data_IF_171621233617
#
_entry.id   IF_171621233617
#
_cell.length_a   1.000
_cell.length_b   1.000
_cell.length_c   1.000
_cell.angle_alpha   90.00
_cell.angle_beta   90.00
_cell.angle_gamma   90.00
#
_symmetry.space_group_name_H-M   'P 1'
#
loop_
_entity.id
_entity.type
_entity.pdbx_description
1 polymer ?
#
# COMPACT_ATOMS: atom_id res chain seq x y z
N UNK A 1 5.13 -2.96 -4.27
CA UNK A 1 5.00 -1.99 -2.63
C UNK A 1 5.70 -3.06 -1.60
N UNK A 2 5.93 -4.16 -1.65
CA UNK A 2 6.11 -5.25 -0.70
C UNK A 2 7.57 -5.12 -0.95
N UNK A 3 8.00 -4.94 -2.13
CA UNK A 3 9.58 -5.21 -2.79
C UNK A 3 9.97 -3.84 -2.60
N UNK A 4 10.01 -2.99 -2.45
CA UNK A 4 10.57 -1.50 -2.79
C UNK A 4 10.14 -1.14 -1.65
N UNK A 5 9.98 -1.88 0.07
CA UNK A 5 9.76 -1.74 1.25
C UNK A 5 11.20 -2.57 1.33
N UNK A 6 11.29 -3.80 0.79
CA UNK A 6 12.22 -4.64 1.50
C UNK A 6 13.44 -4.50 0.45
N UNK A 7 13.62 -3.84 -0.42
CA UNK A 7 14.57 -3.10 -1.17
C UNK A 7 15.17 -1.59 -0.06
N UNK A 8 14.73 -1.40 0.52
CA UNK A 8 15.27 -0.05 1.18
C UNK A 8 14.93 1.35 0.60
N UNK A 9 14.40 1.08 -0.63
CA UNK A 9 13.97 2.27 -1.45
C UNK A 9 12.63 3.23 -1.28
N UNK A 10 12.50 4.23 -0.68
CA UNK A 10 11.70 5.13 -0.14
C UNK A 10 11.02 5.99 -1.47
N UNK A 11 11.94 6.19 -2.22
CA UNK A 11 11.06 6.78 -3.44
C UNK A 11 10.06 6.08 -4.04
N UNK A 12 10.80 5.01 -4.37
CA UNK A 12 10.44 3.82 -5.13
C UNK A 12 8.88 3.42 -4.28
N UNK A 13 9.02 3.25 -3.10
CA UNK A 13 8.07 2.83 -2.25
C UNK A 13 6.85 3.39 -2.00
N UNK A 14 6.79 5.21 -2.33
CA UNK A 14 5.88 5.81 -2.32
C UNK A 14 5.15 6.21 -3.54
N UNK A 15 6.03 6.05 -4.46
CA UNK A 15 5.10 5.64 -5.86
C UNK A 15 4.46 4.72 -5.82
N UNK A 16 5.09 3.68 -5.83
CA UNK A 16 4.62 2.37 -5.69
C UNK A 16 3.26 1.98 -4.94
N UNK A 17 2.83 2.47 -3.83
CA UNK A 17 2.19 3.20 -2.94
C UNK A 17 0.57 3.82 -3.16
N UNK A 18 1.02 4.64 -3.99
CA UNK A 18 0.51 5.88 -4.77
C UNK A 18 -0.16 5.07 -5.64
N UNK A 19 0.16 4.54 -6.46
CA UNK A 19 -0.21 3.46 -8.06
C UNK A 19 -1.30 2.32 -7.35
N UNK A 20 -0.65 1.37 -6.28
CA UNK A 20 -1.53 0.57 -6.15
C UNK A 20 -2.76 1.12 -4.78
N UNK A 21 -2.70 1.88 -4.51
CA UNK A 21 -3.70 2.19 -3.23
C UNK A 21 -4.87 2.45 -4.34
N UNK A 22 -5.21 3.18 -5.15
CA UNK A 22 -6.59 3.10 -5.59
C UNK A 22 -6.87 1.73 -6.43
N UNK A 23 -6.00 0.91 -7.04
CA UNK A 23 -6.62 -0.40 -7.30
C UNK A 23 -7.24 -0.84 -6.43
N UNK A 24 -6.35 -1.52 -5.37
CA UNK A 24 -7.03 -1.77 -4.10
C UNK A 24 -8.18 -1.51 -3.46
N UNK A 25 -8.46 -0.15 -3.49
CA UNK A 25 -9.81 0.13 -2.97
C UNK A 25 -10.57 -0.19 -3.92
N UNK A 26 -10.55 0.05 -5.55
CA UNK A 26 -11.32 -0.49 -6.40
C UNK A 26 -11.64 -2.21 -6.72
N UNK A 27 -10.79 -2.51 -6.28
CA UNK A 27 -11.33 -4.31 -6.19
C UNK A 27 -12.00 -4.12 -4.63
N UNK A 28 -12.04 -3.39 -3.84
CA UNK A 28 -12.66 -3.66 -2.62
C UNK A 28 -14.04 -2.90 -3.45
N UNK A 29 -14.50 -1.96 -4.22
CA UNK A 29 -15.63 -1.45 -4.31
C UNK A 29 -16.30 -2.79 -5.75
N UNK A 30 -15.53 -3.11 -5.81
CA UNK A 30 -16.31 -4.57 -6.83
C UNK A 30 -15.98 -5.69 -5.85
N UNK A 31 -16.35 -5.71 -4.60
CA UNK A 31 -16.80 -6.93 -4.07
C UNK A 31 -15.69 -8.05 -4.08
N UNK A 32 -14.59 -7.91 -4.57
CA UNK A 32 -13.19 -8.72 -5.20
C UNK A 32 -12.55 -8.69 -3.26
N UNK A 33 -12.42 -8.21 -2.91
CA UNK A 33 -12.02 -7.93 -1.27
C UNK A 33 -13.11 -7.00 -0.53
N UNK A 34 -12.68 -7.57 1.06
CA UNK A 34 -13.98 -6.97 1.60
C UNK A 34 -13.18 -5.78 1.84
N UNK A 35 -14.00 -4.67 2.17
CA UNK A 35 -13.42 -3.22 2.74
C UNK A 35 -12.67 -2.61 3.35
N UNK A 36 -13.08 -3.42 4.72
CA UNK A 36 -12.14 -2.91 6.28
C UNK A 36 -10.61 -3.70 5.87
N UNK A 37 -10.72 -5.34 4.68
CA UNK A 37 -9.11 -5.89 4.63
C UNK A 37 -8.55 -5.09 3.37
N UNK A 38 -9.20 -4.33 2.55
CA UNK A 38 -8.91 -3.52 1.69
C UNK A 38 -8.12 -2.25 2.71
N UNK A 39 -9.07 -1.47 3.12
CA UNK A 39 -8.38 -0.52 3.82
C UNK A 39 -7.25 -0.81 4.98
N UNK A 40 -7.60 -2.21 5.82
CA UNK A 40 -6.39 -2.19 7.08
C UNK A 40 -4.65 -3.00 5.48
N UNK A 41 -4.62 -3.16 4.44
CA UNK A 41 -3.67 -3.18 3.35
C UNK A 41 -3.32 -1.83 3.50
N UNK A 42 -3.97 -1.17 2.95
CA UNK A 42 -3.24 -0.16 2.32
C UNK A 42 -2.76 0.77 3.81
N UNK A 43 -3.71 0.69 5.29
CA UNK A 43 -2.56 1.79 6.37
C UNK A 43 -1.37 0.77 6.64
N UNK A 44 -1.66 -0.77 6.65
CA UNK A 44 -0.11 -1.42 6.94
C UNK A 44 0.92 -1.23 6.14
N UNK A 45 0.95 -1.15 4.88
CA UNK A 45 2.00 -0.43 3.74
C UNK A 45 2.15 0.98 3.84
N UNK A 46 1.04 1.62 4.44
CA UNK A 46 1.86 3.33 4.92
C UNK A 46 2.26 3.82 5.51
N UNK A 47 2.09 2.78 6.70
CA UNK A 47 3.35 2.25 8.13
C UNK A 47 4.25 2.03 7.85
N UNK A 48 4.45 1.28 7.11
CA UNK A 48 6.00 0.48 6.96
C UNK A 48 6.66 1.54 6.19
N UNK A 49 6.17 1.95 5.08
CA UNK A 49 6.76 3.40 4.08
C UNK A 49 7.29 4.52 4.81
N UNK A 50 6.19 4.46 6.08
CA UNK A 50 6.47 5.58 6.89
C UNK A 50 7.53 5.49 8.00
N UNK A 51 7.41 4.35 8.37
CA UNK A 51 8.69 3.75 9.20
C UNK A 51 9.99 3.71 8.71
N UNK A 52 9.96 3.72 7.15
CA UNK A 52 11.71 3.83 6.12
C UNK A 52 12.31 5.34 6.25
N UNK A 53 11.14 6.27 6.78
CA UNK A 53 11.71 7.71 6.64
C UNK A 53 12.25 8.36 8.33
N UNK A 54 12.56 8.01 8.87
CA UNK A 54 12.95 8.01 10.33
C UNK A 54 14.59 7.51 10.47
#
# INVERSE_FOLDING_TARGET
VEEAIASGDQGAATEALSSAAPLVMRAAQKGIVHKNTASRKVSRLTARVKAMAN
#
